data_IF_789461188329
#
_entry.id   IF_789461188329
#
_cell.length_a   1.000
_cell.length_b   1.000
_cell.length_c   1.000
_cell.angle_alpha   90.00
_cell.angle_beta   90.00
_cell.angle_gamma   90.00
#
_symmetry.space_group_name_H-M   'P 1'
#
loop_
_entity.id
_entity.type
_entity.pdbx_description
1 polymer ?
#
# COMPACT_ATOMS: atom_id res chain seq x y z
N UNK A 1 -18.17 28.93 20.61
CA UNK A 1 -17.74 29.15 22.02
C UNK A 1 -17.00 30.58 21.36
N UNK A 2 -15.57 30.24 21.65
CA UNK A 2 -14.21 31.31 21.60
C UNK A 2 -14.43 32.19 20.37
N UNK A 3 -14.92 31.45 19.59
CA UNK A 3 -14.91 32.52 17.92
C UNK A 3 -16.15 33.72 18.20
N UNK A 4 -17.25 33.10 18.92
CA UNK A 4 -18.16 34.56 19.14
C UNK A 4 -17.80 35.52 19.87
N UNK A 5 -16.61 35.36 20.88
CA UNK A 5 -16.10 36.19 21.48
C UNK A 5 -15.30 37.63 20.53
N UNK A 6 -14.41 36.89 19.36
CA UNK A 6 -14.45 38.04 18.48
C UNK A 6 -15.10 38.89 17.32
N UNK A 7 -16.91 38.33 18.04
CA UNK A 7 -17.74 39.61 17.34
C UNK A 7 -18.41 40.12 18.69
N UNK A 8 -17.46 39.96 19.63
CA UNK A 8 -17.98 41.35 20.70
C UNK A 8 -18.82 40.94 21.68
N UNK A 9 -19.44 39.52 21.67
CA UNK A 9 -20.65 38.79 22.82
C UNK A 9 -19.61 38.59 23.92
N UNK A 10 -19.91 39.00 24.76
CA UNK A 10 -19.34 38.64 26.28
C UNK A 10 -19.29 37.28 26.52
N UNK A 11 -18.36 36.14 26.75
CA UNK A 11 -18.52 35.07 27.13
C UNK A 11 -18.47 34.41 28.76
N UNK A 12 -19.74 33.52 28.90
CA UNK A 12 -19.12 33.65 30.60
C UNK A 12 -17.96 32.65 30.97
N UNK A 13 -17.41 32.66 31.97
CA UNK A 13 -16.08 32.22 31.59
C UNK A 13 -16.09 30.44 32.18
N UNK A 14 -17.28 30.27 32.63
CA UNK A 14 -17.94 28.37 32.70
C UNK A 14 -17.71 27.88 31.39
N UNK A 15 -17.67 28.60 30.21
CA UNK A 15 -17.54 28.26 28.63
C UNK A 15 -16.29 28.36 28.35
N UNK A 16 -15.44 28.71 28.86
CA UNK A 16 -13.97 28.40 28.90
C UNK A 16 -13.03 27.25 29.31
N UNK A 17 -13.89 26.92 30.47
CA UNK A 17 -13.91 25.49 31.31
C UNK A 17 -14.25 24.55 30.57
N UNK A 18 -15.33 24.63 30.15
CA UNK A 18 -16.20 23.83 29.77
C UNK A 18 -15.54 23.09 28.53
N UNK A 19 -15.20 24.28 27.53
CA UNK A 19 -14.62 23.91 26.13
C UNK A 19 -12.96 23.43 26.09
N UNK A 20 -11.96 24.32 27.73
CA UNK A 20 -11.08 23.11 27.34
C UNK A 20 -10.89 21.61 28.27
N UNK A 21 -11.81 21.14 29.21
CA UNK A 21 -12.53 19.88 29.94
C UNK A 21 -13.07 18.78 28.17
N UNK A 22 -13.46 19.55 26.95
CA UNK A 22 -14.08 18.54 25.87
C UNK A 22 -12.43 18.98 25.35
N UNK A 23 -11.40 19.55 25.26
CA UNK A 23 -10.54 19.36 24.76
C UNK A 23 -9.38 18.11 25.17
N UNK A 24 -9.52 17.84 26.82
CA UNK A 24 -9.03 16.92 27.40
C UNK A 24 -8.90 15.87 26.79
N UNK A 25 -10.72 15.87 27.45
CA UNK A 25 -11.06 14.34 26.86
C UNK A 25 -11.20 14.14 25.49
N UNK A 26 -10.91 15.04 24.69
CA UNK A 26 -10.72 14.54 23.46
C UNK A 26 -9.19 14.39 23.09
N UNK A 27 -8.42 14.93 23.51
CA UNK A 27 -7.03 14.22 23.52
C UNK A 27 -6.64 13.34 24.00
N UNK A 28 -7.43 13.23 25.43
CA UNK A 28 -6.93 11.53 25.91
C UNK A 28 -7.78 10.43 24.88
N UNK A 29 -9.18 10.62 24.38
CA UNK A 29 -10.29 10.01 23.92
C UNK A 29 -9.16 9.55 22.98
N UNK A 30 -8.57 10.59 21.79
CA UNK A 30 -7.37 10.38 20.93
C UNK A 30 -6.32 9.72 20.74
N UNK A 31 -5.67 9.89 21.82
CA UNK A 31 -4.64 8.67 22.53
C UNK A 31 -4.87 7.40 22.56
N UNK A 32 -5.89 7.24 23.18
CA UNK A 32 -6.33 5.78 23.18
C UNK A 32 -6.92 5.14 22.29
N UNK A 33 -7.38 5.91 21.45
CA UNK A 33 -8.18 5.29 20.14
C UNK A 33 -6.96 4.88 19.24
N UNK A 34 -5.72 5.85 19.17
CA UNK A 34 -4.69 5.95 18.47
C UNK A 34 -3.74 4.53 18.75
N UNK A 35 -3.45 4.33 20.10
CA UNK A 35 -2.64 3.49 20.80
C UNK A 35 -3.36 2.20 20.52
N UNK A 36 -4.87 1.73 20.55
CA UNK A 36 -5.83 0.74 20.05
C UNK A 36 -5.70 0.19 18.71
N UNK A 37 -5.91 1.35 17.91
CA UNK A 37 -5.86 1.15 16.72
C UNK A 37 -4.59 0.52 16.23
N UNK A 38 -3.37 1.18 16.73
CA UNK A 38 -1.89 0.75 16.11
C UNK A 38 -1.49 -0.43 16.86
N UNK A 39 -1.85 -0.92 18.16
CA UNK A 39 -1.90 -2.49 18.46
C UNK A 39 -3.01 -3.15 17.45
N UNK A 40 -4.16 -2.62 17.42
CA UNK A 40 -4.94 -3.97 16.69
C UNK A 40 -4.17 -4.14 15.42
N UNK A 41 -3.77 -3.47 14.73
CA UNK A 41 -2.96 -3.29 13.32
C UNK A 41 -2.21 -3.99 13.45
N UNK A 42 -1.08 -4.16 13.98
CA UNK A 42 0.17 -4.41 14.41
C UNK A 42 0.06 -5.69 14.66
N UNK A 43 -0.93 -6.46 15.65
CA UNK A 43 -1.39 -7.58 15.83
C UNK A 43 -1.74 -8.39 15.23
N UNK A 44 -2.54 -7.87 14.17
CA UNK A 44 -3.45 -8.42 12.83
C UNK A 44 -2.47 -9.01 11.37
N UNK A 45 -1.33 -7.96 11.74
CA UNK A 45 -0.26 -8.12 10.45
C UNK A 45 0.18 -9.16 11.00
N UNK A 46 1.45 -9.52 12.28
CA UNK A 46 2.10 -10.14 12.68
C UNK A 46 1.56 -11.59 12.55
N UNK A 47 -0.28 -11.72 13.13
CA UNK A 47 -0.59 -12.67 13.21
C UNK A 47 -0.80 -13.79 12.14
N UNK A 48 -1.37 -12.92 10.73
CA UNK A 48 -1.99 -12.61 9.44
C UNK A 48 -0.19 -13.30 8.57
N UNK A 49 0.98 -12.99 9.20
CA UNK A 49 2.32 -13.54 8.73
C UNK A 49 2.77 -15.01 9.25
N UNK A 50 2.26 -15.03 10.67
CA UNK A 50 2.48 -16.48 11.48
C UNK A 50 1.39 -17.13 10.69
N UNK A 51 0.26 -16.94 10.73
CA UNK A 51 -0.95 -17.92 9.91
C UNK A 51 -0.36 -18.68 8.85
N UNK A 52 0.17 -17.54 7.68
CA UNK A 52 0.64 -17.63 6.68
C UNK A 52 1.59 -18.42 6.49
N UNK A 53 2.61 -18.36 7.30
CA UNK A 53 3.73 -19.58 7.50
C UNK A 53 3.76 -20.81 7.49
N UNK A 54 2.80 -21.02 8.64
CA UNK A 54 1.80 -22.40 9.64
C UNK A 54 1.37 -22.99 8.00
N UNK A 55 0.78 -22.20 7.62
CA UNK A 55 -0.27 -22.59 6.35
C UNK A 55 0.50 -23.33 5.02
N UNK A 56 1.44 -22.40 4.85
CA UNK A 56 2.80 -23.15 4.21
C UNK A 56 3.15 -23.99 4.58
N UNK A 57 3.99 -24.02 5.33
CA UNK A 57 4.59 -25.54 6.17
C UNK A 57 3.59 -26.67 6.09
N UNK A 58 2.31 -26.67 6.29
CA UNK A 58 1.32 -27.63 5.73
C UNK A 58 1.19 -28.51 4.72
N UNK A 59 1.30 -27.32 3.79
CA UNK A 59 1.29 -27.28 2.31
C UNK A 59 2.20 -28.22 1.74
N UNK A 60 3.51 -27.96 2.22
CA UNK A 60 4.92 -28.32 1.70
C UNK A 60 5.13 -29.91 2.31
N UNK A 61 4.43 -30.04 3.40
CA UNK A 61 4.40 -31.55 4.42
C UNK A 61 3.94 -32.67 3.27
N UNK A 62 2.55 -32.23 2.07
CA UNK A 62 2.33 -32.99 1.23
C UNK A 62 2.54 -32.67 -0.14
N UNK A 63 3.21 -32.27 -0.42
CA UNK A 63 3.83 -31.58 -1.60
C UNK A 63 4.76 -32.81 -1.93
N UNK A 64 4.66 -33.28 -3.56
CA UNK A 64 5.45 -34.57 -4.10
C UNK A 64 7.27 -34.27 -3.77
N UNK A 65 8.14 -34.77 -4.05
CA UNK A 65 9.63 -34.48 -3.67
C UNK A 65 9.67 -33.86 -4.87
N UNK A 66 9.59 -34.22 -6.09
CA UNK A 66 10.07 -33.41 -7.51
C UNK A 66 9.78 -31.87 -7.15
N UNK A 67 8.91 -31.63 -6.27
CA UNK A 67 8.78 -29.54 -6.28
C UNK A 67 9.29 -29.04 -5.26
N UNK A 68 10.16 -30.32 -5.19
CA UNK A 68 11.52 -29.41 -4.25
C UNK A 68 13.02 -29.46 -4.94
N UNK A 69 12.59 -28.67 -5.90
CA UNK A 69 14.09 -28.36 -7.06
C UNK A 69 14.75 -27.19 -6.21
N UNK A 70 15.88 -26.77 -6.48
CA UNK A 70 17.19 -25.81 -6.28
C UNK A 70 16.10 -24.18 -6.70
N UNK A 71 15.62 -24.20 -7.79
CA UNK A 71 14.50 -23.14 -8.41
C UNK A 71 13.73 -22.26 -6.99
N UNK A 72 12.68 -23.88 -7.12
CA UNK A 72 11.24 -23.67 -6.06
C UNK A 72 11.98 -23.44 -4.64
N UNK A 73 12.74 -23.98 -4.05
CA UNK A 73 13.59 -23.65 -2.62
C UNK A 73 14.13 -22.53 -2.51
N UNK A 74 14.58 -21.81 -3.41
CA UNK A 74 14.60 -20.25 -3.34
C UNK A 74 13.33 -19.21 -3.53
N UNK A 75 12.65 -19.92 -4.14
CA UNK A 75 11.19 -18.74 -4.38
C UNK A 75 10.48 -19.35 -2.91
N UNK A 76 10.77 -20.48 -1.91
CA UNK A 76 9.54 -20.73 -0.95
C UNK A 76 10.65 -19.95 0.21
N UNK A 77 11.89 -19.81 0.33
CA UNK A 77 12.89 -19.40 1.23
C UNK A 77 12.35 -17.72 0.81
N UNK A 78 11.96 -16.98 0.12
CA UNK A 78 12.00 -15.87 -0.17
C UNK A 78 10.80 -15.26 0.45
N UNK A 79 9.47 -16.35 0.15
CA UNK A 79 8.26 -15.96 0.47
C UNK A 79 7.40 -16.41 2.19
N UNK A 80 8.61 -16.95 3.04
CA UNK A 80 8.37 -17.26 4.07
C UNK A 80 9.25 -16.31 5.16
N UNK A 81 10.69 -16.10 4.56
CA UNK A 81 11.27 -15.12 4.82
C UNK A 81 10.76 -13.53 4.41
N UNK A 82 11.19 -12.96 3.32
CA UNK A 82 11.23 -11.21 3.06
C UNK A 82 9.81 -11.25 2.37
N UNK A 83 8.88 -11.58 1.46
CA UNK A 83 7.49 -11.74 0.99
C UNK A 83 7.12 -11.33 2.09
N UNK A 84 6.85 -12.14 2.97
CA UNK A 84 5.76 -12.21 4.76
C UNK A 84 6.05 -11.09 5.29
N UNK A 85 7.34 -11.01 5.52
CA UNK A 85 8.01 -9.81 6.07
C UNK A 85 7.85 -8.26 5.58
N UNK A 86 7.99 -8.42 4.15
CA UNK A 86 7.46 -7.07 3.63
C UNK A 86 5.75 -7.06 3.66
N UNK A 87 5.17 -8.12 3.72
CA UNK A 87 3.63 -7.93 3.55
C UNK A 87 3.41 -7.79 5.18
N UNK A 88 4.15 -8.02 6.38
CA UNK A 88 3.71 -7.41 7.78
C UNK A 88 3.76 -6.09 8.08
N UNK A 89 5.28 -5.42 7.44
CA UNK A 89 5.40 -4.65 7.78
C UNK A 89 4.50 -3.23 6.57
N UNK A 90 4.76 -3.33 5.35
CA UNK A 90 3.82 -2.32 4.34
C UNK A 90 2.08 -2.76 4.67
N UNK A 91 1.69 -3.60 5.16
CA UNK A 91 0.32 -3.56 5.17
C UNK A 91 -0.21 -2.60 6.23
N UNK A 92 0.39 -2.64 7.66
CA UNK A 92 -0.20 -1.80 8.57
C UNK A 92 0.59 -0.12 8.01
N UNK A 93 0.96 -0.02 6.93
CA UNK A 93 1.33 1.65 6.48
C UNK A 93 0.25 2.28 5.60
N UNK A 94 -0.38 0.89 4.76
CA UNK A 94 -1.09 0.92 3.83
C UNK A 94 -2.87 1.28 4.54
N UNK A 95 -2.74 0.37 5.49
CA UNK A 95 -4.00 0.50 6.82
C UNK A 95 -3.86 1.43 7.18
N UNK A 96 -3.32 2.60 7.78
CA UNK A 96 -2.92 3.17 8.40
C UNK A 96 -3.39 4.75 7.06
N UNK A 97 -2.19 4.82 6.10
CA UNK A 97 -2.57 5.93 5.27
C UNK A 97 -3.71 5.73 4.20
N UNK A 98 -3.94 4.66 3.80
CA UNK A 98 -4.80 4.99 2.49
C UNK A 98 -6.19 4.46 2.57
N UNK A 99 -6.38 3.36 3.83
CA UNK A 99 -7.55 3.54 4.52
C UNK A 99 -7.90 4.06 5.46
N UNK A 100 -7.17 4.82 6.70
CA UNK A 100 -7.02 5.68 7.20
C UNK A 100 -7.28 6.98 6.88
N UNK A 101 -6.92 7.29 5.87
CA UNK A 101 -6.98 8.74 5.14
C UNK A 101 -8.22 8.41 4.89
N UNK A 102 -8.69 7.90 3.75
CA UNK A 102 -10.43 7.93 3.14
C UNK A 102 -11.40 7.96 3.79
N UNK A 103 -11.19 7.24 5.13
CA UNK A 103 -12.03 7.21 6.21
C UNK A 103 -12.30 8.63 6.46
N UNK A 104 -11.08 9.27 7.14
CA UNK A 104 -10.81 10.61 7.54
C UNK A 104 -11.85 11.41 6.92
N UNK A 105 -11.27 11.63 5.75
CA UNK A 105 -11.98 12.29 4.74
C UNK A 105 -13.33 12.46 4.45
N UNK A 106 -14.03 11.19 4.36
CA UNK A 106 -15.66 10.85 4.60
C UNK A 106 -15.83 11.41 5.60
N UNK A 107 -15.24 11.13 6.96
CA UNK A 107 -15.83 11.12 8.27
C UNK A 107 -16.08 13.32 8.29
N UNK A 108 -14.90 13.78 7.46
CA UNK A 108 -15.31 15.09 7.23
C UNK A 108 -15.98 15.68 6.67
N UNK A 109 -15.64 15.26 5.39
CA UNK A 109 -16.90 15.67 4.15
C UNK A 109 -18.28 15.37 4.90
N UNK A 110 -18.63 14.23 5.38
CA UNK A 110 -20.05 14.38 5.79
C UNK A 110 -20.42 15.15 6.88
N UNK A 111 -19.34 15.35 7.80
CA UNK A 111 -19.75 16.44 8.98
C UNK A 111 -19.50 18.04 8.62
N UNK A 112 -18.87 18.33 7.28
CA UNK A 112 -18.97 18.78 6.71
C UNK A 112 -20.15 19.42 6.05
N UNK A 113 -21.06 18.31 5.21
CA UNK A 113 -21.88 18.45 4.65
C UNK A 113 -23.28 18.89 5.82
N UNK A 114 -23.62 17.98 7.01
CA UNK A 114 -24.07 18.57 8.01
C UNK A 114 -24.37 20.14 8.37
N UNK A 115 -22.99 20.56 8.12
CA UNK A 115 -22.70 21.83 9.33
C UNK A 115 -22.87 22.90 7.72
N UNK A 116 -22.55 22.79 7.17
CA UNK A 116 -22.90 23.73 5.56
C UNK A 116 -22.87 22.76 4.67
N UNK A 117 -24.22 22.58 4.06
CA UNK A 117 -24.08 21.70 2.65
C UNK A 117 -24.06 21.81 1.21
N UNK A 118 -23.84 23.51 1.40
CA UNK A 118 -23.00 23.85 -0.11
C UNK A 118 -21.19 23.51 0.19
N UNK A 119 -20.26 24.07 1.10
CA UNK A 119 -19.40 23.60 1.55
C UNK A 119 -18.92 21.76 1.01
N UNK A 120 -20.02 21.54 1.98
CA UNK A 120 -20.01 19.85 1.86
C UNK A 120 -19.68 19.13 0.74
N UNK A 121 -21.21 19.48 -0.40
CA UNK A 121 -21.05 18.99 -1.45
C UNK A 121 -19.52 19.76 -2.54
N UNK A 122 -18.98 20.41 -2.25
CA UNK A 122 -17.79 21.05 -2.71
C UNK A 122 -16.52 19.92 -2.21
N UNK A 123 -16.45 19.56 -1.46
CA UNK A 123 -15.47 18.71 -0.49
C UNK A 123 -15.64 17.30 -0.95
N UNK A 124 -17.04 16.96 -1.06
CA UNK A 124 -17.92 15.56 -1.24
C UNK A 124 -16.94 15.79 -3.51
N UNK A 125 -17.66 16.25 -3.91
CA UNK A 125 -17.19 16.48 -4.98
C UNK A 125 -15.65 16.53 -5.43
N UNK A 126 -14.53 17.03 -4.62
CA UNK A 126 -13.44 16.86 -4.84
C UNK A 126 -12.60 15.56 -4.86
N UNK A 127 -13.31 14.78 -3.05
CA UNK A 127 -12.81 13.53 -2.87
C UNK A 127 -13.31 12.67 -4.00
N UNK A 128 -14.54 12.62 -4.52
CA UNK A 128 -15.10 11.66 -5.73
C UNK A 128 -14.11 11.73 -7.13
N UNK A 129 -13.73 13.21 -7.45
CA UNK A 129 -12.92 13.36 -8.66
C UNK A 129 -11.55 12.90 -8.20
N UNK A 130 -10.98 12.93 -6.90
CA UNK A 130 -9.75 12.24 -6.94
C UNK A 130 -9.81 10.98 -6.35
N UNK A 131 -10.62 10.18 -5.86
CA UNK A 131 -10.95 8.64 -6.34
C UNK A 131 -10.87 8.25 -7.58
N UNK A 132 -11.13 8.56 -8.08
CA UNK A 132 -10.78 8.49 -9.70
C UNK A 132 -9.64 8.65 -10.58
N UNK A 133 -9.60 10.23 -9.94
CA UNK A 133 -7.55 9.74 -10.84
C UNK A 133 -6.75 9.11 -9.76
N UNK A 134 -6.94 8.59 -8.74
CA UNK A 134 -6.43 7.19 -8.01
C UNK A 134 -6.28 6.18 -8.56
N UNK A 135 -7.61 5.79 -9.20
CA UNK A 135 -7.60 4.92 -9.62
C UNK A 135 -6.98 4.63 -10.77
N UNK A 136 -6.78 6.10 -11.80
CA UNK A 136 -5.95 6.00 -12.89
C UNK A 136 -4.41 6.03 -13.15
N UNK A 137 -4.15 6.19 -11.78
CA UNK A 137 -2.47 6.06 -11.23
C UNK A 137 -2.40 4.50 -11.17
N UNK A 138 -3.69 3.67 -10.90
CA UNK A 138 -3.28 2.29 -10.98
C UNK A 138 -3.14 1.55 -12.01
N UNK A 139 -4.10 2.28 -13.32
CA UNK A 139 -3.54 1.86 -14.72
C UNK A 139 -2.07 2.12 -15.30
N UNK A 140 -1.45 3.39 -14.67
CA UNK A 140 -0.39 3.63 -15.25
C UNK A 140 1.07 2.90 -14.20
N UNK A 141 0.48 2.58 -13.14
CA UNK A 141 1.47 1.09 -12.86
C UNK A 141 1.15 0.20 -13.56
N UNK A 142 0.38 -0.36 -13.67
CA UNK A 142 0.03 -1.98 -14.28
C UNK A 142 0.91 -1.71 -15.93
N UNK A 143 0.55 -0.44 -16.12
CA UNK A 143 1.34 -0.43 -17.79
C UNK A 143 2.86 -0.61 -17.83
N UNK A 144 3.24 0.03 -16.48
CA UNK A 144 4.88 0.31 -16.97
C UNK A 144 5.68 -0.71 -15.64
N UNK A 145 4.93 -1.08 -14.61
CA UNK A 145 5.73 -2.05 -13.64
C UNK A 145 6.40 -3.33 -14.39
N UNK A 146 5.57 -3.91 -15.72
CA UNK A 146 6.49 -5.17 -16.07
C UNK A 146 7.61 -4.91 -16.91
N UNK A 147 7.50 -4.18 -17.49
CA UNK A 147 9.31 -3.34 -18.29
C UNK A 147 9.75 -3.01 -17.00
N UNK A 148 9.96 -2.21 -15.73
CA UNK A 148 10.67 -2.67 -14.53
C UNK A 148 10.86 -3.34 -14.36
N UNK A 149 10.26 -4.48 -14.09
CA UNK A 149 10.28 -5.95 -13.47
C UNK A 149 11.74 -6.62 -14.06
N UNK A 150 11.18 -6.61 -15.77
CA UNK A 150 12.13 -7.66 -16.77
C UNK A 150 13.32 -6.94 -16.77
N UNK A 151 13.71 -5.51 -16.49
CA UNK A 151 14.54 -4.48 -16.26
C UNK A 151 15.44 -4.79 -15.15
N UNK A 152 15.07 -4.96 -13.92
CA UNK A 152 15.33 -5.58 -13.05
C UNK A 152 15.98 -6.77 -12.59
N UNK A 153 14.77 -7.99 -13.59
CA UNK A 153 15.56 -9.10 -13.92
C UNK A 153 16.99 -9.47 -14.16
N UNK A 154 16.78 -9.07 -15.73
CA UNK A 154 18.15 -9.14 -16.40
C UNK A 154 19.43 -8.54 -16.05
N UNK A 155 18.88 -7.27 -15.07
CA UNK A 155 20.34 -6.83 -14.05
C UNK A 155 20.28 -7.56 -13.06
N UNK A 156 19.86 -8.20 -12.74
CA UNK A 156 20.19 -9.65 -11.21
C UNK A 156 21.04 -10.53 -12.18
N UNK A 157 20.38 -10.88 -13.14
CA UNK A 157 21.00 -11.99 -14.22
C UNK A 157 22.56 -11.22 -14.23
N UNK A 158 22.62 -10.25 -15.42
CA UNK A 158 23.64 -10.15 -15.58
C UNK A 158 25.15 -9.96 -14.81
N UNK A 159 24.33 -8.93 -13.24
CA UNK A 159 25.30 -8.96 -12.30
C UNK A 159 26.15 -10.01 -11.95
N UNK A 160 24.79 -11.40 -11.70
CA UNK A 160 25.17 -13.06 -11.33
C UNK A 160 26.31 -13.15 -12.12
N UNK A 161 26.00 -13.44 -13.13
CA UNK A 161 26.96 -14.07 -14.15
C UNK A 161 28.33 -13.01 -14.52
N UNK A 162 28.47 -11.81 -14.06
CA UNK A 162 29.63 -10.85 -14.20
C UNK A 162 30.36 -10.99 -12.49
N UNK A 163 29.63 -11.64 -11.58
CA UNK A 163 30.27 -12.20 -10.49
C UNK A 163 31.06 -13.68 -10.80
N UNK A 164 30.14 -14.67 -11.19
CA UNK A 164 30.26 -15.96 -11.62
C UNK A 164 31.25 -16.16 -12.39
N UNK A 165 31.79 -15.21 -12.99
CA UNK A 165 32.24 -15.36 -14.33
C UNK A 165 33.79 -14.78 -13.61
N UNK A 166 34.07 -13.63 -12.23
CA UNK A 166 35.04 -12.57 -12.56
C UNK A 166 36.15 -13.79 -12.34
N UNK A 167 36.43 -14.95 -12.30
CA UNK A 167 37.74 -15.88 -11.76
C UNK A 167 38.59 -15.90 -13.07
N UNK A 168 37.39 -16.23 -14.37
CA UNK A 168 38.04 -16.43 -15.31
C UNK A 168 38.70 -15.26 -15.99
N UNK A 169 37.93 -13.75 -15.95
CA UNK A 169 38.08 -12.87 -16.55
C UNK A 169 39.42 -11.89 -15.67
N UNK A 170 39.43 -12.23 -14.75
CA UNK A 170 40.99 -12.08 -13.78
C UNK A 170 42.05 -12.97 -14.54
N UNK A 171 41.99 -14.30 -14.11
CA UNK A 171 42.86 -15.06 -14.95
C UNK A 171 43.30 -14.48 -16.57
N UNK A 172 42.58 -14.41 -17.40
CA UNK A 172 42.69 -14.33 -18.75
C UNK A 172 42.85 -12.66 -18.67
N UNK A 173 42.73 -11.66 -18.43
CA UNK A 173 42.84 -9.93 -18.25
C UNK A 173 41.69 -8.95 -19.00
N UNK A 174 40.42 -9.82 -18.94
CA UNK A 174 39.56 -9.82 -20.26
C UNK A 174 38.75 -8.71 -19.28
N UNK A 175 38.80 -8.03 -18.70
CA UNK A 175 38.11 -7.13 -17.72
C UNK A 175 37.18 -5.81 -18.24
N UNK A 176 37.87 -5.37 -19.13
CA UNK A 176 37.47 -4.62 -20.34
C UNK A 176 36.43 -4.65 -21.26
N UNK A 177 36.18 -6.05 -21.27
CA UNK A 177 35.35 -6.45 -22.72
C UNK A 177 34.10 -7.18 -21.88
N UNK A 178 34.33 -7.42 -20.35
CA UNK A 178 33.13 -8.23 -20.17
C UNK A 178 32.33 -7.37 -19.02
N UNK A 179 32.14 -6.12 -19.01
CA UNK A 179 31.66 -5.15 -18.22
C UNK A 179 30.64 -4.50 -18.61
N UNK A 180 30.93 -4.82 -20.56
CA UNK A 180 29.68 -4.06 -20.93
C UNK A 180 28.22 -4.68 -21.29
N UNK A 181 28.00 -6.17 -20.65
CA UNK A 181 26.38 -6.30 -20.18
C UNK A 181 26.40 -6.11 -19.09
N UNK A 182 27.15 -5.64 -18.13
CA UNK A 182 26.25 -5.11 -16.57
C UNK A 182 25.87 -3.62 -17.20
N UNK A 183 26.73 -3.08 -17.39
CA UNK A 183 26.81 -1.59 -18.17
C UNK A 183 25.50 -1.09 -18.95
N UNK A 184 25.36 -2.33 -20.00
CA UNK A 184 23.73 -2.32 -20.34
C UNK A 184 22.64 -2.32 -19.80
N UNK A 185 22.40 -3.40 -18.69
CA UNK A 185 21.44 -4.15 -17.83
C UNK A 185 21.25 -2.65 -16.89
N UNK A 186 22.41 -2.56 -16.15
CA UNK A 186 21.92 -1.03 -15.54
C UNK A 186 21.49 0.14 -16.01
N UNK A 187 21.83 0.78 -17.19
CA UNK A 187 21.07 2.12 -17.95
C UNK A 187 19.99 1.20 -18.32
N UNK A 188 19.41 -0.01 -19.12
CA UNK A 188 17.85 -0.62 -19.29
C UNK A 188 17.13 -0.30 -17.92
N UNK A 189 17.75 -0.99 -16.80
CA UNK A 189 17.12 -0.83 -15.18
C UNK A 189 16.59 0.69 -15.25
N UNK A 190 17.87 1.53 -15.27
CA UNK A 190 17.86 2.79 -14.78
C UNK A 190 16.75 3.45 -15.63
N UNK A 191 16.32 2.99 -16.85
CA UNK A 191 15.55 3.77 -18.12
C UNK A 191 13.96 4.02 -17.39
N UNK A 192 14.07 2.25 -17.34
CA UNK A 192 12.80 1.61 -16.84
C UNK A 192 12.32 2.11 -15.19
N UNK A 193 13.26 2.51 -14.35
CA UNK A 193 12.87 3.18 -12.92
C UNK A 193 12.33 4.76 -13.70
N UNK A 194 13.26 5.55 -14.50
CA UNK A 194 12.42 6.56 -14.69
C UNK A 194 11.71 7.17 -15.29
N UNK A 195 11.59 6.13 -16.32
CA UNK A 195 9.74 6.24 -17.15
C UNK A 195 8.68 5.85 -16.24
N UNK A 196 8.64 4.72 -15.11
CA UNK A 196 7.85 4.21 -14.25
C UNK A 196 7.79 5.25 -13.14
N UNK A 197 8.45 6.15 -12.92
CA UNK A 197 8.41 7.14 -11.38
C UNK A 197 7.83 8.60 -12.04
N UNK A 198 8.45 9.09 -13.79
CA UNK A 198 7.71 10.15 -14.58
C UNK A 198 6.33 10.02 -15.00
N UNK A 199 5.83 8.65 -15.11
CA UNK A 199 4.65 8.36 -15.48
C UNK A 199 3.90 8.45 -14.10
N UNK A 200 4.39 8.39 -13.14
CA UNK A 200 3.50 8.05 -11.36
C UNK A 200 3.92 9.60 -11.46
N UNK A 201 4.70 10.24 -10.62
CA UNK A 201 4.80 11.55 -10.88
C UNK A 201 3.66 12.61 -11.37
N UNK A 202 3.49 12.32 -12.72
CA UNK A 202 2.76 13.31 -13.36
C UNK A 202 1.00 13.23 -12.46
N UNK A 203 0.94 11.81 -12.77
CA UNK A 203 0.06 11.62 -12.26
C UNK A 203 -0.93 11.44 -10.54
N UNK A 204 -0.03 11.65 -9.62
CA UNK A 204 0.47 12.40 -8.28
C UNK A 204 0.14 13.65 -8.18
N UNK A 205 1.46 14.26 -9.26
CA UNK A 205 0.54 15.70 -8.93
C UNK A 205 -0.95 16.35 -9.64
N UNK A 206 -1.20 15.63 -10.07
CA UNK A 206 -2.93 15.58 -11.05
C UNK A 206 -3.77 15.44 -9.90
N UNK A 207 -3.64 14.30 -8.89
CA UNK A 207 -4.09 13.95 -7.84
C UNK A 207 -4.42 15.09 -7.25
N UNK A 208 -2.88 15.77 -6.84
CA UNK A 208 -2.97 16.31 -5.01
C UNK A 208 -3.07 17.52 -6.17
N UNK A 209 -3.57 17.91 -7.15
CA UNK A 209 -3.89 19.22 -8.14
C UNK A 209 -5.71 19.34 -7.92
N UNK A 210 -5.79 18.38 -7.79
CA UNK A 210 -7.59 18.50 -7.59
C UNK A 210 -8.12 18.74 -6.22
N UNK A 211 -7.17 18.36 -4.99
CA UNK A 211 -7.03 18.54 -3.71
C UNK A 211 -7.14 20.32 -3.47
N UNK A 212 -6.05 20.53 -4.00
CA UNK A 212 -5.65 21.95 -3.94
C UNK A 212 -6.69 22.93 -4.75
N UNK A 213 -7.24 22.57 -5.81
CA UNK A 213 -8.39 23.44 -6.31
C UNK A 213 -9.74 22.93 -5.48
N UNK A 214 -10.37 21.89 -4.97
CA UNK A 214 -11.03 21.87 -4.08
C UNK A 214 -10.84 22.89 -3.07
N UNK A 215 -9.96 22.55 -2.33
CA UNK A 215 -9.63 23.52 -1.14
C UNK A 215 -9.91 24.93 -1.43
N UNK A 216 -9.10 25.15 -2.76
CA UNK A 216 -9.25 26.78 -2.81
C UNK A 216 -10.86 27.19 -3.50
N UNK A 217 -11.52 26.35 -3.89
CA UNK A 217 -12.94 26.52 -4.04
C UNK A 217 -13.69 26.92 -2.69
N UNK A 218 -13.22 25.83 -1.45
CA UNK A 218 -13.77 26.24 -0.62
C UNK A 218 -13.14 27.84 -0.06
N UNK A 219 -12.04 27.86 -0.07
CA UNK A 219 -11.47 29.26 0.53
C UNK A 219 -11.84 30.50 0.22
N UNK A 220 -12.95 30.71 -1.44
CA UNK A 220 -13.02 31.21 -2.01
C UNK A 220 -14.65 30.97 -1.74
N UNK A 221 -15.11 30.33 -1.35
CA UNK A 221 -16.95 29.98 -1.88
C UNK A 221 -17.25 30.67 -0.05
N UNK A 222 -16.25 30.02 0.72
CA UNK A 222 -16.95 30.24 2.63
C UNK A 222 -16.67 31.97 2.33
N UNK A 223 -15.71 32.92 2.33
CA UNK A 223 -16.08 33.98 1.94
C UNK A 223 -17.26 34.96 1.19
N UNK A 224 -17.18 34.44 0.29
CA UNK A 224 -18.68 34.73 -0.97
C UNK A 224 -19.79 34.41 0.08
N UNK A 225 -20.00 33.36 0.96
CA UNK A 225 -21.70 33.23 1.41
C UNK A 225 -21.44 34.31 2.91
N UNK A 226 -19.96 34.33 3.54
CA UNK A 226 -20.25 35.23 4.45
C UNK A 226 -20.45 36.55 4.01
N UNK A 227 -19.97 37.09 3.28
CA UNK A 227 -20.43 38.56 2.49
C UNK A 227 -21.92 38.57 1.93
N UNK A 228 -22.41 37.63 1.27
CA UNK A 228 -23.81 37.27 1.15
C UNK A 228 -24.57 36.94 2.52
N UNK A 229 -24.18 37.24 3.79
CA UNK A 229 -24.91 37.06 4.51
C UNK A 229 -25.50 35.62 4.89
N UNK A 230 -24.94 34.86 4.15
CA UNK A 230 -25.46 33.24 4.15
C UNK A 230 -25.27 32.74 5.83
N UNK A 231 -24.62 32.93 6.09
CA UNK A 231 -22.96 32.24 6.87
C UNK A 231 -22.64 33.66 8.25
N UNK A 232 -22.46 32.95 9.61
CA UNK A 232 -21.42 33.99 10.11
C UNK A 232 -20.15 33.77 9.94
N UNK A 233 -18.92 34.96 10.91
CA UNK A 233 -18.27 34.89 10.77
C UNK A 233 -17.54 33.55 11.49
N UNK A 234 -17.51 32.53 12.13
CA UNK A 234 -17.39 31.74 13.11
C UNK A 234 -17.77 30.49 12.21
N UNK A 235 -18.67 30.26 11.36
CA UNK A 235 -18.73 28.88 10.61
C UNK A 235 -17.80 29.98 9.52
N UNK A 236 -17.44 30.86 8.78
CA UNK A 236 -16.80 31.04 7.65
C UNK A 236 -15.28 30.05 8.40
N UNK A 237 -15.09 30.57 9.62
CA UNK A 237 -13.26 30.46 9.75
C UNK A 237 -13.36 29.15 9.94
N UNK A 238 -14.43 28.35 10.54
CA UNK A 238 -14.53 27.26 11.06
C UNK A 238 -14.28 26.49 9.46
N UNK A 239 -14.98 26.61 8.41
CA UNK A 239 -15.10 26.55 7.04
C UNK A 239 -13.75 26.11 6.31
N UNK A 240 -13.15 27.37 6.33
CA UNK A 240 -11.42 27.83 6.20
C UNK A 240 -10.76 26.73 6.82
N UNK A 241 -10.56 26.17 7.65
CA UNK A 241 -9.74 25.45 8.94
C UNK A 241 -9.91 23.92 8.63
N UNK A 242 -11.29 24.10 8.57
CA UNK A 242 -11.93 22.38 7.86
C UNK A 242 -11.17 22.22 6.32
N UNK A 243 -11.08 22.75 5.67
CA UNK A 243 -10.99 22.88 4.36
C UNK A 243 -9.23 22.04 4.03
N UNK A 244 -8.49 22.79 4.83
CA UNK A 244 -7.37 22.11 5.64
C UNK A 244 -6.66 20.92 5.54
N UNK A 245 -7.52 20.33 6.31
CA UNK A 245 -7.60 19.23 7.39
C UNK A 245 -8.61 17.88 6.63
N UNK A 246 -9.22 18.29 5.61
CA UNK A 246 -10.03 16.92 4.91
C UNK A 246 -9.60 16.48 4.04
N UNK A 247 -8.41 16.93 3.13
CA UNK A 247 -7.39 16.91 2.14
C UNK A 247 -6.25 16.09 2.74
N UNK A 248 -5.70 16.57 3.60
CA UNK A 248 -4.24 16.29 4.60
C UNK A 248 -4.05 14.47 4.36
N UNK A 249 -4.69 13.80 4.76
CA UNK A 249 -4.70 12.49 4.75
C UNK A 249 -4.83 11.58 3.72
N UNK A 250 -5.96 12.25 2.36
CA UNK A 250 -6.08 11.87 1.32
C UNK A 250 -5.01 12.26 0.39
N UNK A 251 -4.13 12.84 0.90
CA UNK A 251 -3.29 13.77 -0.43
C UNK A 251 -1.75 12.31 0.19
N UNK A 252 -1.80 12.13 1.18
CA UNK A 252 -0.79 10.89 1.44
C UNK A 252 -1.34 9.82 0.97
N UNK A 253 -2.07 9.18 0.84
CA UNK A 253 -2.51 8.22 0.22
C UNK A 253 -2.14 7.84 -1.12
N UNK A 254 -2.66 8.61 -2.15
CA UNK A 254 -2.09 9.31 -3.31
C UNK A 254 -0.22 8.96 -3.47
N UNK A 255 0.64 9.32 -2.16
CA UNK A 255 1.66 8.66 -2.04
C UNK A 255 2.05 7.83 -2.25
N UNK A 256 1.21 6.76 -1.65
CA UNK A 256 1.32 5.35 -1.13
C UNK A 256 0.90 4.21 -2.23
N UNK A 257 0.36 5.15 -3.32
CA UNK A 257 -0.05 3.74 -4.50
C UNK A 257 0.95 3.30 -4.73
N UNK A 258 2.23 3.55 -4.72
CA UNK A 258 3.94 2.37 -5.12
C UNK A 258 3.41 1.66 -3.93
N UNK A 259 3.17 1.70 -2.78
CA UNK A 259 3.68 0.60 -1.99
C UNK A 259 2.64 -0.20 -1.57
N UNK A 260 1.43 0.07 -2.26
CA UNK A 260 0.06 -0.46 -2.22
C UNK A 260 0.32 -1.71 -3.20
N UNK A 261 0.71 -0.57 -4.51
CA UNK A 261 0.97 -2.05 -5.71
C UNK A 261 2.10 -3.25 -5.01
N UNK A 262 3.54 -2.93 -4.28
CA UNK A 262 3.90 -4.10 -4.05
C UNK A 262 3.93 -4.71 -3.11
N UNK A 263 2.93 -4.60 -2.35
CA UNK A 263 2.13 -5.47 -1.13
C UNK A 263 1.06 -6.43 -2.58
N UNK A 264 0.56 -5.84 -3.37
CA UNK A 264 -0.56 -6.33 -4.43
C UNK A 264 0.52 -7.79 -5.30
N UNK A 265 1.62 -7.08 -5.68
CA UNK A 265 2.73 -8.12 -6.12
C UNK A 265 3.36 -9.22 -4.95
N UNK A 266 3.59 -8.97 -4.23
CA UNK A 266 3.74 -9.51 -2.79
C UNK A 266 2.84 -10.82 -2.57
N UNK A 267 1.62 -10.18 -2.58
CA UNK A 267 0.14 -10.87 -2.15
C UNK A 267 0.37 -12.38 -3.88
N UNK A 268 0.00 -11.98 -4.53
CA UNK A 268 0.35 -12.48 -5.91
C UNK A 268 1.17 -13.48 -5.67
N UNK A 269 2.64 -13.19 -5.58
CA UNK A 269 3.27 -14.24 -5.23
C UNK A 269 3.71 -15.09 -4.14
N UNK A 270 3.04 -14.71 -3.25
CA UNK A 270 2.76 -16.12 -2.13
C UNK A 270 1.17 -16.77 -2.97
N UNK A 271 0.15 -16.41 -3.28
CA UNK A 271 -0.78 -16.90 -4.08
C UNK A 271 -0.25 -18.16 -4.87
N UNK A 272 0.78 -17.71 -5.58
CA UNK A 272 1.63 -18.58 -6.57
C UNK A 272 2.57 -19.71 -5.80
N UNK A 273 2.95 -19.37 -4.23
CA UNK A 273 3.63 -20.67 -3.60
C UNK A 273 2.49 -21.16 -2.95
N UNK A 274 1.37 -20.85 -2.64
CA UNK A 274 -0.03 -21.85 -2.19
C UNK A 274 -0.70 -22.75 -2.91
N UNK A 275 -0.16 -22.22 -4.07
CA UNK A 275 -0.97 -23.43 -5.39
C UNK A 275 0.22 -24.73 -5.24
N UNK A 276 0.79 -24.93 -4.24
CA UNK A 276 1.84 -26.27 -4.02
C UNK A 276 0.69 -27.50 -4.47
N UNK A 277 0.77 -28.42 -5.43
CA UNK A 277 0.21 -29.25 -5.74
C UNK A 277 0.27 -30.45 -4.72
N UNK A 278 -0.89 -30.88 -3.98
CA UNK A 278 -0.65 -31.65 -2.85
C UNK A 278 -0.99 -33.51 -3.40
N UNK A 279 0.13 -34.34 -3.07
CA UNK A 279 -0.29 -35.93 -2.95
C UNK A 279 -1.55 -36.40 -2.84
N UNK A 280 -1.79 -37.02 -3.85
CA UNK A 280 -3.18 -37.54 -3.20
C UNK A 280 -3.22 -38.46 -2.23
N UNK A 281 -3.82 -37.87 -1.03
CA UNK A 281 -4.11 -38.70 0.35
C UNK A 281 -5.10 -39.52 0.39
N UNK A 282 -6.01 -39.15 -1.06
CA UNK A 282 -7.28 -40.27 -1.10
C UNK A 282 -7.40 -41.70 -1.44
N UNK A 283 -5.99 -42.08 -1.33
CA UNK A 283 -5.94 -43.80 -1.86
C UNK A 283 -6.49 -44.44 -1.01
N UNK A 284 -7.08 -45.73 -2.06
CA UNK A 284 -7.97 -46.65 -1.24
C UNK A 284 -6.94 -47.57 -0.28
N UNK A 285 -7.26 -47.89 1.17
CA UNK A 285 -7.09 -49.04 1.95
C UNK A 285 -6.57 -50.04 1.38
N UNK A 286 -5.66 -50.57 0.36
CA UNK A 286 -5.73 -51.88 -0.03
C UNK A 286 -4.95 -52.92 1.22
N UNK A 287 -5.39 -53.70 1.38
CA UNK A 287 -4.94 -54.90 2.42
C UNK A 287 -4.19 -55.60 1.12
N UNK A 288 -2.91 -55.90 1.00
CA UNK A 288 -2.42 -56.80 -0.25
C UNK A 288 -2.63 -58.06 0.08
N UNK A 289 -3.28 -58.96 -0.94
CA UNK A 289 -3.57 -60.39 -0.74
C UNK A 289 -2.31 -61.18 -0.65
N UNK A 290 -1.21 -60.79 -1.17
CA UNK A 290 -0.01 -60.96 -1.30
C UNK A 290 1.23 -59.95 -1.18
N UNK A 291 2.49 -60.48 -0.91
CA UNK A 291 3.39 -59.12 -0.95
C UNK A 291 4.21 -59.36 -2.13
N UNK A 292 3.66 -59.80 -3.31
CA UNK A 292 4.49 -59.35 -4.53
C UNK A 292 4.53 -58.02 -5.51
N UNK A 293 5.91 -57.79 -5.82
CA UNK A 293 5.76 -56.22 -6.44
C UNK A 293 5.94 -56.54 -8.03
N UNK A 294 5.24 -56.25 -8.61
CA UNK A 294 5.52 -56.63 -10.26
C UNK A 294 5.32 -55.15 -10.78
N UNK A 295 6.56 -54.66 -11.28
CA UNK A 295 6.45 -53.62 -12.10
C UNK A 295 6.85 -53.59 -13.49
N UNK A 296 5.93 -53.60 -14.34
CA UNK A 296 5.40 -53.46 -16.22
C UNK A 296 5.87 -52.09 -16.85
N UNK A 297 6.71 -51.68 -17.46
CA UNK A 297 6.97 -50.71 -18.52
C UNK A 297 6.57 -49.34 -17.67
N UNK A 298 7.29 -49.29 -16.32
CA UNK A 298 7.53 -47.99 -15.09
C UNK A 298 8.39 -46.97 -15.84
N UNK A 299 7.86 -45.90 -16.32
CA UNK A 299 8.18 -44.46 -16.77
C UNK A 299 8.30 -43.43 -15.75
N UNK A 300 9.15 -43.25 -14.83
CA UNK A 300 9.15 -42.03 -13.75
C UNK A 300 10.31 -40.91 -13.93
N UNK A 301 9.89 -39.70 -13.79
CA UNK A 301 10.28 -38.89 -14.05
C UNK A 301 10.47 -37.88 -13.26
N UNK A 302 10.76 -36.81 -12.31
CA UNK A 302 10.47 -35.75 -11.43
C UNK A 302 10.69 -34.59 -12.96
#
# INVERSE_FOLDING_TARGET
GILKQLSGDVMPESTIWISLGIMIVSIAGRIVFVDLSANARTLGSFAFGSEKRMEIGERLKRAPMGYFNENRLGDITAAVTTTLGDLEQQSVTIMENVAGGFIHAIVIGVWLMIYEWRTGLISLAGLAVALIVYSLIGKVGRKHAPRRQAAQAGLVTAVLEYVQGMGVVKAFGLAERTGKAVDTAIEESKEANIALEKAFSKMTALYQTVFKLARAAILVFAPYLLAGGSITPEKCLLLLVSSFMIYAAVEVAGSMSSVARAVEASLDRLDNIMDIPSLDENGADLVPENFNIEVKDMSFGY
#
